data_IF_382969602145
#
_entry.id   IF_382969602145
#
_cell.length_a   1.000
_cell.length_b   1.000
_cell.length_c   1.000
_cell.angle_alpha   90.00
_cell.angle_beta   90.00
_cell.angle_gamma   90.00
#
_symmetry.space_group_name_H-M   'P 1'
#
loop_
_entity.id
_entity.type
_entity.pdbx_description
1 polymer ?
#
# COMPACT_ATOMS: atom_id res chain seq x y z
N UNK A 1 -54.78 35.69 45.51
CA UNK A 1 -53.71 36.15 44.68
C UNK A 1 -52.29 35.99 45.31
N UNK A 2 -51.36 35.29 45.02
CA UNK A 2 -50.31 35.00 43.80
C UNK A 2 -50.54 33.90 44.09
N UNK A 3 -49.68 33.14 43.00
CA UNK A 3 -49.88 31.54 42.35
C UNK A 3 -48.03 30.96 43.16
N UNK A 4 -48.03 29.73 43.64
CA UNK A 4 -46.76 29.04 43.74
C UNK A 4 -46.16 29.05 42.23
N UNK A 5 -44.60 28.72 42.91
CA UNK A 5 -43.83 27.87 41.76
C UNK A 5 -41.86 27.88 42.32
N UNK A 6 -41.56 27.01 43.21
CA UNK A 6 -41.56 25.86 42.15
C UNK A 6 -39.84 25.62 41.02
N UNK A 7 -38.82 25.58 42.24
CA UNK A 7 -37.07 25.94 42.20
C UNK A 7 -36.73 24.66 41.63
N UNK A 8 -36.80 24.31 39.72
CA UNK A 8 -36.32 23.03 39.24
C UNK A 8 -34.73 22.89 39.59
N UNK A 9 -34.76 21.91 39.61
CA UNK A 9 -33.34 21.30 39.27
C UNK A 9 -32.46 21.46 38.15
N UNK A 10 -31.26 21.61 38.06
CA UNK A 10 -30.52 21.51 37.00
C UNK A 10 -29.59 20.01 37.01
N UNK A 11 -29.71 19.72 35.64
CA UNK A 11 -29.20 18.30 35.38
C UNK A 11 -27.75 18.70 35.52
N UNK A 12 -26.77 18.44 35.64
CA UNK A 12 -25.40 17.68 35.49
C UNK A 12 -25.17 17.18 34.46
N UNK A 13 -25.38 17.35 33.09
CA UNK A 13 -25.13 16.41 31.69
C UNK A 13 -23.49 16.38 31.69
N UNK A 14 -22.75 15.04 33.05
CA UNK A 14 -21.96 14.41 32.56
C UNK A 14 -21.76 14.20 31.18
N UNK A 15 -21.12 14.81 30.44
CA UNK A 15 -21.12 14.50 28.79
C UNK A 15 -19.70 13.45 28.85
N UNK A 16 -20.40 12.45 28.30
CA UNK A 16 -19.25 10.91 28.14
C UNK A 16 -18.67 11.58 26.77
N UNK A 17 -17.95 12.17 26.87
CA UNK A 17 -16.88 12.18 25.86
C UNK A 17 -16.34 10.30 25.54
N UNK A 18 -17.66 10.23 24.04
CA UNK A 18 -16.84 8.64 23.59
C UNK A 18 -15.24 9.06 23.11
N UNK A 19 -14.96 8.68 23.64
CA UNK A 19 -13.39 8.52 23.32
C UNK A 19 -13.47 7.46 21.95
N UNK A 20 -13.43 7.26 20.75
CA UNK A 20 -13.46 6.51 19.64
C UNK A 20 -12.49 5.87 19.45
N UNK A 21 -12.76 4.96 19.91
CA UNK A 21 -11.47 3.81 20.10
C UNK A 21 -11.45 3.17 18.64
N UNK A 22 -10.09 3.65 18.13
CA UNK A 22 -9.61 3.46 16.81
C UNK A 22 -8.80 2.22 16.79
N UNK A 23 -9.39 0.91 16.19
CA UNK A 23 -8.51 -0.23 16.28
C UNK A 23 -7.98 -0.12 14.79
N UNK A 24 -6.42 0.09 14.95
CA UNK A 24 -5.61 -0.16 13.72
C UNK A 24 -4.78 -1.38 13.81
N UNK A 25 -4.08 -1.99 13.28
CA UNK A 25 -3.41 -2.56 13.59
C UNK A 25 -1.90 -2.54 14.16
N UNK A 26 -1.36 -2.72 16.09
CA UNK A 26 -1.04 -2.17 16.86
C UNK A 26 0.76 -2.42 15.93
N UNK A 27 1.25 -3.29 14.84
CA UNK A 27 2.40 -3.24 14.60
C UNK A 27 3.00 -3.44 13.48
N UNK A 28 2.09 -2.47 12.29
CA UNK A 28 2.03 -2.60 11.18
C UNK A 28 0.80 -3.31 10.19
N UNK A 29 1.05 -2.47 8.74
CA UNK A 29 0.17 -3.79 7.90
C UNK A 29 0.82 -5.23 7.29
N UNK A 30 0.03 -5.97 7.41
CA UNK A 30 0.24 -6.89 6.83
C UNK A 30 1.06 -7.90 5.84
N UNK A 31 2.22 -9.15 5.25
CA UNK A 31 2.89 -8.94 4.34
C UNK A 31 2.29 -8.67 3.14
N UNK A 32 1.18 -9.51 2.72
CA UNK A 32 0.48 -9.31 1.43
C UNK A 32 -0.15 -7.77 1.11
N UNK A 33 -0.44 -6.95 2.11
CA UNK A 33 -0.71 -5.62 1.96
C UNK A 33 0.18 -5.05 0.57
N UNK A 34 1.69 -5.74 -0.08
CA UNK A 34 2.33 -5.39 -1.06
C UNK A 34 1.67 -5.48 -2.41
N UNK A 35 0.79 -6.54 -2.52
CA UNK A 35 0.04 -6.78 -3.62
C UNK A 35 -1.29 -6.33 -3.89
N UNK A 36 -2.01 -6.78 -2.72
CA UNK A 36 -3.52 -5.95 -2.72
C UNK A 36 -3.63 -5.37 -1.14
N UNK A 37 -3.30 -3.96 -1.03
CA UNK A 37 -3.80 -3.28 0.22
C UNK A 37 -5.56 -2.96 0.44
N UNK A 38 -6.18 -3.12 -0.42
CA UNK A 38 -7.67 -3.57 -0.26
C UNK A 38 -8.31 -4.60 0.87
N UNK A 39 -7.27 -6.38 0.29
CA UNK A 39 -7.75 -7.08 0.97
C UNK A 39 -7.42 -7.42 2.60
N UNK A 40 -6.46 -6.34 2.84
CA UNK A 40 -6.97 -6.24 5.06
C UNK A 40 -7.55 -6.03 5.16
N UNK A 41 -8.42 -5.45 4.50
CA UNK A 41 -9.96 -5.07 5.37
C UNK A 41 -11.12 -5.88 4.65
N UNK A 42 -11.08 -6.76 3.95
CA UNK A 42 -12.02 -7.90 3.42
C UNK A 42 -12.06 -9.08 3.87
N UNK A 43 -11.40 -9.21 4.92
CA UNK A 43 -11.77 -10.62 5.77
C UNK A 43 -11.24 -10.21 7.10
N UNK A 44 -11.75 -11.17 8.12
CA UNK A 44 -12.15 -11.48 10.14
C UNK A 44 -10.34 -11.86 10.10
N UNK A 45 -9.36 -11.02 10.29
CA UNK A 45 -8.17 -10.97 11.48
C UNK A 45 -8.21 -11.65 12.45
N UNK A 46 -8.69 -10.99 13.30
CA UNK A 46 -9.14 -11.49 14.62
C UNK A 46 -10.37 -11.20 14.99
N UNK A 47 -10.84 -11.39 16.81
CA UNK A 47 -11.94 -11.15 17.16
C UNK A 47 -12.36 -9.30 16.99
N UNK A 48 -11.55 -8.80 16.95
CA UNK A 48 -11.22 -7.18 17.36
C UNK A 48 -11.64 -6.54 16.04
N UNK A 49 -11.43 -7.27 14.62
CA UNK A 49 -11.17 -6.74 13.16
C UNK A 49 -12.47 -7.46 11.94
N UNK A 50 -13.66 -7.68 12.32
CA UNK A 50 -14.90 -8.50 11.63
C UNK A 50 -15.26 -6.71 10.70
N UNK A 51 -15.65 -8.01 10.28
CA UNK A 51 -16.88 -7.18 8.47
C UNK A 51 -15.55 -6.65 7.10
N UNK A 52 -16.17 -6.40 6.70
CA UNK A 52 -15.83 -6.64 5.28
C UNK A 52 -16.03 -5.06 4.60
N UNK A 53 -14.68 -4.44 4.34
CA UNK A 53 -14.69 -2.81 4.34
C UNK A 53 -14.09 -2.49 3.00
N UNK A 54 -14.65 -1.40 1.81
CA UNK A 54 -13.91 -1.22 0.98
C UNK A 54 -13.28 -0.07 1.14
N UNK A 55 -12.54 0.53 0.47
CA UNK A 55 -11.69 1.73 0.57
C UNK A 55 -12.45 2.57 -0.28
N UNK A 56 -12.44 3.90 1.04
CA UNK A 56 -13.34 4.98 0.54
C UNK A 56 -12.64 5.88 -0.60
N UNK A 57 -13.96 6.51 -1.52
CA UNK A 57 -13.56 7.41 -2.81
C UNK A 57 -12.45 7.77 -2.69
N UNK A 58 -11.80 8.13 -3.92
CA UNK A 58 -9.94 8.96 -4.01
C UNK A 58 -10.56 10.21 -3.90
N UNK A 59 -11.58 11.13 -4.60
CA UNK A 59 -12.12 12.02 -4.37
C UNK A 59 -12.44 12.43 -2.99
N UNK A 60 -12.51 11.52 -2.40
CA UNK A 60 -12.48 12.02 -0.74
C UNK A 60 -11.38 12.24 0.37
N UNK A 61 -10.09 11.50 -0.37
CA UNK A 61 -8.93 11.19 0.52
C UNK A 61 -8.84 13.29 1.16
N UNK A 62 -8.61 12.70 2.55
CA UNK A 62 -7.97 14.17 3.31
C UNK A 62 -6.54 14.18 3.24
N UNK A 63 -5.59 12.77 3.04
CA UNK A 63 -4.52 12.88 3.07
C UNK A 63 -3.58 13.24 1.50
N UNK A 64 -2.37 13.85 1.78
CA UNK A 64 -1.66 13.99 0.83
C UNK A 64 -0.01 13.31 0.97
N UNK A 65 0.24 12.93 -0.16
CA UNK A 65 1.61 12.20 -0.10
C UNK A 65 2.48 12.98 -1.06
N UNK A 66 3.82 13.57 -0.85
CA UNK A 66 4.80 14.39 -1.26
C UNK A 66 6.04 14.18 -0.82
N UNK A 67 7.01 14.15 -1.45
CA UNK A 67 8.42 14.09 -1.66
C UNK A 67 9.23 15.29 -1.83
N UNK A 68 10.27 15.16 -1.31
CA UNK A 68 11.31 16.32 -1.19
C UNK A 68 11.78 17.00 -2.19
N UNK A 69 11.61 16.09 -3.43
CA UNK A 69 12.52 16.49 -4.47
C UNK A 69 11.50 15.57 -5.43
N UNK A 70 11.64 15.73 -7.11
CA UNK A 70 11.19 15.54 -8.39
C UNK A 70 12.19 14.20 -9.16
N UNK A 71 13.27 14.67 -8.34
CA UNK A 71 14.48 13.65 -9.22
C UNK A 71 14.64 12.72 -8.24
N UNK A 72 15.73 11.43 -8.45
CA UNK A 72 16.32 10.68 -7.52
C UNK A 72 17.72 9.72 -8.18
N UNK A 73 18.84 9.85 -7.18
CA UNK A 73 20.02 8.88 -8.39
C UNK A 73 20.14 7.80 -7.09
N UNK A 74 20.76 6.93 -7.64
CA UNK A 74 21.28 5.78 -6.75
C UNK A 74 21.76 5.87 -5.25
N UNK A 75 21.25 5.21 -4.02
CA UNK A 75 21.54 5.57 -2.88
C UNK A 75 21.45 6.96 -2.55
N UNK A 76 20.80 7.71 -3.64
CA UNK A 76 20.45 9.07 -2.58
C UNK A 76 19.56 9.46 -1.77
N UNK A 77 19.12 9.70 -0.47
CA UNK A 77 17.78 9.22 0.41
C UNK A 77 17.51 10.47 -0.22
N UNK A 78 15.36 9.55 -0.47
CA UNK A 78 14.52 10.56 -0.73
C UNK A 78 13.56 10.83 0.37
N UNK A 79 13.01 11.71 1.56
CA UNK A 79 12.44 12.19 2.21
C UNK A 79 10.63 12.00 1.52
N UNK A 80 10.13 11.11 1.71
CA UNK A 80 8.21 10.57 1.68
C UNK A 80 7.71 11.24 2.81
N UNK A 81 6.80 12.21 2.73
CA UNK A 81 5.79 12.51 3.52
C UNK A 81 4.26 12.48 3.61
N UNK A 82 3.67 11.22 4.26
CA UNK A 82 2.13 11.85 4.23
C UNK A 82 1.93 12.50 5.28
N UNK A 83 0.52 13.46 4.93
CA UNK A 83 0.05 15.09 6.10
C UNK A 83 -0.94 14.82 5.86
N UNK A 84 -1.77 15.21 6.92
CA UNK A 84 -3.07 15.45 6.64
C UNK A 84 -3.39 16.59 5.55
N UNK A 85 -4.05 17.21 5.07
CA UNK A 85 -4.28 18.02 4.15
C UNK A 85 -5.27 19.09 5.08
N UNK A 86 -6.37 20.23 4.39
CA UNK A 86 -6.66 21.06 4.92
C UNK A 86 -7.57 20.61 5.54
N UNK A 87 -7.97 19.51 5.85
CA UNK A 87 -9.32 18.68 7.24
C UNK A 87 -8.84 18.73 8.06
N UNK A 88 -7.72 18.42 8.62
CA UNK A 88 -6.73 18.34 9.93
C UNK A 88 -6.79 17.01 10.39
N UNK A 89 -7.82 16.06 9.60
CA UNK A 89 -7.95 14.49 10.20
C UNK A 89 -6.78 13.65 10.51
N UNK A 90 -6.34 13.17 11.82
CA UNK A 90 -4.92 12.07 11.67
C UNK A 90 -5.69 11.06 11.30
N UNK A 91 -4.44 10.00 10.85
CA UNK A 91 -4.60 9.09 10.24
C UNK A 91 -3.66 7.91 11.43
N UNK A 92 -3.83 6.65 11.31
CA UNK A 92 -3.19 5.91 12.74
C UNK A 92 -2.57 4.78 11.84
N UNK A 93 -2.88 4.09 10.70
CA UNK A 93 -1.99 3.33 10.22
C UNK A 93 -1.63 4.04 8.56
N UNK A 94 -0.54 3.58 8.05
CA UNK A 94 -0.18 3.54 6.85
C UNK A 94 0.83 2.38 5.85
N UNK A 95 0.79 3.12 4.99
CA UNK A 95 1.75 1.71 4.07
C UNK A 95 2.09 2.58 2.32
N UNK A 96 3.20 2.51 2.68
CA UNK A 96 4.03 2.96 1.64
C UNK A 96 4.93 2.74 0.39
N UNK A 97 4.57 2.19 -0.18
CA UNK A 97 5.67 1.50 -2.15
C UNK A 97 5.82 2.46 -2.80
N UNK A 98 7.05 2.23 -3.46
CA UNK A 98 7.64 2.97 -4.55
C UNK A 98 7.37 2.23 -5.69
N UNK A 99 6.93 2.30 -6.67
CA UNK A 99 6.60 1.70 -7.64
C UNK A 99 6.67 2.39 -9.59
N UNK A 100 6.40 1.48 -9.91
CA UNK A 100 6.42 2.06 -11.54
C UNK A 100 5.14 3.11 -11.72
N UNK A 101 5.78 4.56 -12.34
CA UNK A 101 4.96 5.74 -12.62
C UNK A 101 3.76 5.37 -13.55
N UNK A 102 2.97 5.76 -12.56
CA UNK A 102 1.32 5.63 -13.66
C UNK A 102 0.93 4.24 -13.22
N UNK A 103 1.17 3.47 -13.01
CA UNK A 103 1.07 1.72 -12.51
C UNK A 103 -0.16 1.67 -11.91
N UNK A 104 -1.56 0.90 -12.73
CA UNK A 104 -2.53 0.25 -12.23
C UNK A 104 -2.53 -0.24 -11.21
N UNK A 105 -3.09 0.67 -9.84
CA UNK A 105 -3.25 -0.20 -8.96
C UNK A 105 -3.71 -1.75 -8.89
N UNK A 106 -4.44 -2.18 -10.02
CA UNK A 106 -5.33 -3.39 -9.40
C UNK A 106 -4.07 -4.21 -10.27
N UNK A 107 -2.73 -3.88 -10.69
CA UNK A 107 -1.78 -4.60 -10.98
C UNK A 107 -1.31 -5.48 -10.25
N UNK A 108 -1.83 -6.49 -10.07
CA UNK A 108 -1.35 -7.92 -8.45
C UNK A 108 0.08 -8.07 -8.89
N UNK A 109 0.76 -8.16 -10.06
CA UNK A 109 2.36 -7.84 -10.46
C UNK A 109 3.23 -7.19 -10.28
N UNK A 110 2.89 -5.53 -9.49
CA UNK A 110 3.72 -4.54 -9.20
C UNK A 110 4.74 -4.97 -8.45
N UNK A 111 5.81 -4.59 -9.26
CA UNK A 111 7.31 -4.49 -8.09
C UNK A 111 7.56 -3.30 -7.52
N UNK A 112 7.76 -3.34 -6.30
CA UNK A 112 8.74 -2.12 -5.74
C UNK A 112 9.78 -1.80 -5.95
N UNK A 113 10.23 -0.65 -5.80
CA UNK A 113 11.66 -0.74 -5.98
C UNK A 113 12.57 -0.20 -4.31
N UNK A 114 13.48 -0.37 -4.59
CA UNK A 114 14.43 0.54 -3.56
C UNK A 114 14.10 0.02 -2.02
N UNK A 115 14.83 0.52 -1.13
CA UNK A 115 14.82 0.45 0.50
C UNK A 115 14.42 1.32 1.56
N UNK A 116 13.34 1.13 2.01
CA UNK A 116 12.87 2.19 3.09
C UNK A 116 13.88 1.89 4.15
N UNK A 117 14.13 2.80 5.02
CA UNK A 117 14.62 2.82 5.96
C UNK A 117 13.67 2.94 7.31
N UNK A 118 14.45 2.10 8.06
CA UNK A 118 13.42 2.22 9.88
C UNK A 118 13.36 3.59 10.61
N UNK A 119 12.64 3.65 11.60
CA UNK A 119 12.71 5.09 11.80
C UNK A 119 10.72 6.20 12.13
N UNK A 120 11.17 6.96 13.07
CA UNK A 120 10.24 7.60 12.96
C UNK A 120 8.91 6.74 13.33
N UNK A 121 8.78 5.97 13.99
CA UNK A 121 7.74 4.87 14.19
C UNK A 121 7.02 4.35 12.91
N UNK A 122 8.04 3.95 12.34
CA UNK A 122 7.94 3.41 10.69
C UNK A 122 9.00 2.67 10.66
N UNK A 123 8.26 1.36 10.08
CA UNK A 123 9.45 0.42 9.89
C UNK A 123 9.09 -0.63 8.42
N UNK A 124 10.41 -0.90 7.71
CA UNK A 124 9.99 -1.67 6.36
C UNK A 124 9.11 -2.69 6.38
N UNK A 125 8.39 -3.00 5.68
CA UNK A 125 7.76 -4.35 5.31
C UNK A 125 8.42 -4.99 4.57
N UNK A 126 8.72 -6.53 4.15
CA UNK A 126 9.09 -7.22 2.60
C UNK A 126 7.85 -7.48 2.08
N UNK A 127 8.03 -6.80 1.07
CA UNK A 127 7.45 -6.98 -0.65
C UNK A 127 8.32 -8.14 -1.23
N UNK A 128 8.90 -9.27 -0.84
CA UNK A 128 9.04 -10.09 -1.49
C UNK A 128 8.78 -11.15 -2.21
N UNK A 129 8.25 -11.05 -3.07
CA UNK A 129 8.02 -12.34 -4.43
C UNK A 129 8.71 -13.23 -4.49
N UNK A 130 8.25 -14.75 -4.69
CA UNK A 130 8.85 -16.02 -4.58
C UNK A 130 9.76 -15.55 -5.96
N UNK A 131 11.10 -15.66 -5.86
CA UNK A 131 12.08 -15.82 -7.00
C UNK A 131 12.34 -14.31 -7.29
N UNK A 132 11.90 -13.77 -6.49
CA UNK A 132 12.91 -12.15 -6.57
C UNK A 132 13.43 -11.87 -6.00
N UNK A 133 14.85 -11.57 -6.13
CA UNK A 133 15.66 -10.73 -5.24
C UNK A 133 15.03 -9.76 -4.33
N UNK A 134 15.04 -9.85 -3.24
CA UNK A 134 14.87 -8.79 -1.74
C UNK A 134 14.41 -7.45 -2.09
N UNK A 135 13.43 -7.46 -2.74
CA UNK A 135 12.66 -5.45 -2.73
C UNK A 135 12.32 -5.16 -1.70
N UNK A 136 12.67 -4.52 -0.48
CA UNK A 136 12.08 -3.97 0.70
C UNK A 136 11.74 -2.71 0.09
N UNK A 137 10.44 -2.80 -1.14
CA UNK A 137 10.20 -1.68 -1.44
C UNK A 137 8.96 -0.83 -0.57
N UNK A 138 8.68 -1.81 0.36
CA UNK A 138 7.42 -1.01 1.32
C UNK A 138 7.95 -0.77 2.73
N UNK A 139 6.94 0.31 3.13
CA UNK A 139 6.69 0.98 4.67
C UNK A 139 5.87 0.87 5.48
N UNK A 140 5.61 0.54 6.36
CA UNK A 140 4.26 0.55 7.63
C UNK A 140 4.63 1.32 9.02
N UNK A 141 3.80 1.67 9.18
CA UNK A 141 3.63 2.02 10.80
C UNK A 141 3.87 1.09 11.83
N UNK A 142 4.74 1.29 12.60
CA UNK A 142 5.07 0.78 14.17
C UNK A 142 3.66 0.86 15.47
N UNK A 143 3.04 2.27 15.42
CA UNK A 143 1.82 2.28 16.06
C UNK A 143 1.10 3.18 15.86
N UNK A 144 -0.55 2.81 16.36
CA UNK A 144 -1.57 3.08 16.16
C UNK A 144 -1.80 4.63 16.49
N UNK A 145 -0.90 5.42 17.20
CA UNK A 145 -1.54 6.77 18.16
C UNK A 145 -1.50 7.35 16.80
N UNK A 146 -2.44 8.98 16.93
CA UNK A 146 -2.94 9.34 15.88
C UNK A 146 -2.24 10.29 15.50
N UNK A 147 -1.84 10.00 14.00
CA UNK A 147 -0.51 11.28 13.32
C UNK A 147 -1.28 12.20 12.56
N UNK A 148 -0.72 13.28 12.71
CA UNK A 148 -1.31 14.28 11.48
C UNK A 148 -0.05 14.46 10.59
N UNK A 149 0.65 13.82 10.65
CA UNK A 149 2.42 13.69 9.76
C UNK A 149 3.21 12.58 9.92
N UNK A 150 3.49 12.09 9.03
CA UNK A 150 5.00 11.16 8.72
C UNK A 150 5.97 11.56 7.84
N UNK A 151 6.71 11.36 7.85
CA UNK A 151 7.94 11.49 6.95
C UNK A 151 8.94 9.97 7.16
N UNK A 152 8.72 9.78 6.07
CA UNK A 152 9.74 8.28 6.15
C UNK A 152 11.03 8.35 4.93
N UNK A 153 12.04 8.07 4.94
CA UNK A 153 13.25 7.55 3.98
C UNK A 153 13.41 6.78 2.90
N UNK A 154 13.04 7.19 1.88
CA UNK A 154 13.35 5.36 0.82
C UNK A 154 14.69 5.79 -0.06
N UNK A 155 15.33 4.96 -0.15
CA UNK A 155 16.76 4.24 -0.34
C UNK A 155 16.56 4.27 -2.08
N UNK A 156 16.91 4.80 -3.31
CA UNK A 156 16.98 4.10 -4.57
C UNK A 156 17.66 3.18 -5.05
N UNK A 157 17.29 1.82 -5.88
CA UNK A 157 18.03 0.85 -6.08
C UNK A 157 19.51 2.11 -6.78
N UNK A 158 20.71 0.82 -7.03
CA UNK A 158 21.83 1.20 -7.34
C UNK A 158 21.38 0.90 -8.97
N UNK A 159 20.92 0.16 -9.55
CA UNK A 159 20.26 -0.07 -10.60
C UNK A 159 18.87 0.75 -10.97
N UNK A 160 18.76 1.08 -12.10
CA UNK A 160 17.88 2.83 -12.32
C UNK A 160 16.67 2.00 -12.90
N UNK A 161 15.37 2.23 -11.65
CA UNK A 161 13.94 1.53 -11.89
C UNK A 161 12.94 2.09 -12.97
N UNK A 162 14.03 2.84 -13.42
CA UNK A 162 12.39 3.70 -14.89
C UNK A 162 12.25 4.89 -13.95
N UNK A 163 10.96 5.97 -14.01
CA UNK A 163 10.33 6.93 -13.14
C UNK A 163 9.19 5.89 -12.44
N UNK A 164 9.45 6.76 -11.00
CA UNK A 164 8.98 6.25 -10.26
C UNK A 164 7.74 6.66 -9.34
N UNK A 165 6.99 6.51 -8.68
CA UNK A 165 5.79 7.03 -7.94
C UNK A 165 5.22 6.22 -7.17
N UNK A 166 5.19 7.09 -5.99
CA UNK A 166 5.04 6.58 -4.45
C UNK A 166 2.96 6.29 -4.55
N UNK A 167 2.81 5.19 -3.58
CA UNK A 167 1.85 4.82 -3.78
C UNK A 167 1.42 4.66 -1.79
N UNK A 168 0.50 4.64 -1.27
CA UNK A 168 0.17 4.92 0.02
C UNK A 168 -1.41 4.69 0.32
N UNK A 169 -1.04 3.73 1.13
CA UNK A 169 -2.81 3.66 1.92
C UNK A 169 -2.65 4.08 3.06
N UNK A 170 -3.60 5.16 3.51
CA UNK A 170 -3.46 5.80 4.59
C UNK A 170 -5.28 5.07 5.27
N UNK A 171 -4.80 4.42 6.80
CA UNK A 171 -5.93 4.28 7.71
C UNK A 171 -6.25 5.25 8.61
N UNK A 172 -7.68 5.83 8.42
CA UNK A 172 -8.07 6.42 9.85
C UNK A 172 -8.50 5.81 10.90
N UNK A 173 -9.79 4.82 10.77
CA UNK A 173 -10.12 3.62 11.49
C UNK A 173 -9.92 2.27 10.40
N UNK A 174 -10.05 1.08 11.21
CA UNK A 174 -10.32 0.21 10.37
C UNK A 174 -11.34 0.34 9.22
N UNK A 175 -12.07 0.76 9.52
CA UNK A 175 -13.54 0.64 8.40
C UNK A 175 -13.46 1.69 7.84
N UNK A 176 -12.47 2.61 7.90
CA UNK A 176 -12.25 3.97 7.23
C UNK A 176 -10.68 4.19 6.26
N UNK A 177 -10.10 4.25 5.58
CA UNK A 177 -9.22 3.74 4.76
C UNK A 177 -9.48 4.37 3.10
N UNK A 178 -8.14 4.86 2.89
CA UNK A 178 -8.15 5.46 1.73
C UNK A 178 -6.89 4.52 0.96
N UNK A 179 -6.99 3.73 -0.44
CA UNK A 179 -5.90 3.30 -1.11
C UNK A 179 -5.48 4.59 -2.58
N UNK A 180 -4.24 4.17 -3.23
CA UNK A 180 -3.90 4.83 -3.79
C UNK A 180 -3.86 6.26 -3.95
N UNK A 181 -3.63 6.72 -2.84
CA UNK A 181 -2.67 8.19 -2.69
C UNK A 181 -1.50 8.10 -3.27
N UNK A 182 -1.47 9.09 -4.21
CA UNK A 182 -0.05 8.93 -5.08
C UNK A 182 0.82 10.13 -4.63
N UNK A 183 2.25 10.25 -5.06
CA UNK A 183 3.31 11.23 -4.89
C UNK A 183 3.02 11.66 -6.34
N UNK A 184 3.58 13.07 -6.57
CA UNK A 184 4.11 13.37 -7.99
C UNK A 184 5.43 12.20 -8.49
N UNK A 185 5.17 12.22 -9.73
CA UNK A 185 6.32 11.19 -10.22
C UNK A 185 7.23 11.93 -10.51
N UNK A 186 8.61 11.24 -10.04
CA UNK A 186 10.08 11.08 -9.75
C UNK A 186 11.27 10.65 -10.93
N UNK A 187 11.67 11.54 -11.13
CA UNK A 187 12.33 11.06 -12.46
C UNK A 187 13.89 10.51 -12.04
N UNK A 188 14.76 9.34 -12.78
CA UNK A 188 15.74 9.48 -12.28
C UNK A 188 16.95 10.01 -12.68
N UNK A 189 18.10 10.18 -12.24
CA UNK A 189 19.06 11.08 -12.41
C UNK A 189 20.54 10.02 -11.79
N UNK A 190 21.60 10.36 -12.61
CA UNK A 190 22.80 10.01 -12.26
C UNK A 190 23.06 8.40 -12.05
N UNK A 191 22.21 8.18 -12.84
CA UNK A 191 22.14 6.86 -12.93
C UNK A 191 23.52 5.96 -14.21
N UNK A 192 24.62 5.75 -13.59
CA UNK A 192 26.28 4.92 -14.94
C UNK A 192 25.67 3.71 -15.26
N UNK A 193 25.04 3.68 -15.85
CA UNK A 193 24.56 1.63 -16.99
C UNK A 193 23.29 1.83 -17.38
N UNK A 194 22.89 0.81 -18.12
CA UNK A 194 21.78 0.56 -18.81
C UNK A 194 20.52 0.74 -17.52
N UNK A 195 19.46 1.49 -18.56
CA UNK A 195 18.18 1.38 -17.65
C UNK A 195 18.54 0.21 -16.63
N UNK A 196 17.96 -0.09 -14.97
CA UNK A 196 17.03 -1.31 -15.06
C UNK A 196 16.73 -1.84 -15.87
N UNK A 197 16.79 -2.31 -16.47
CA UNK A 197 16.34 -2.88 -18.22
C UNK A 197 14.77 -3.04 -17.24
N UNK A 198 13.70 -3.22 -18.18
CA UNK A 198 12.23 -3.92 -18.04
C UNK A 198 12.86 -5.20 -18.16
N UNK A 199 13.57 -5.83 -16.89
CA UNK A 199 13.22 -7.29 -16.47
C UNK A 199 11.55 -7.24 -16.35
N UNK A 200 10.89 -6.92 -17.81
CA UNK A 200 9.95 -7.70 -18.44
C UNK A 200 10.78 -9.27 -18.15
N UNK A 201 10.14 -9.86 -17.46
CA UNK A 201 9.69 -11.60 -17.60
C UNK A 201 10.62 -11.59 -18.93
N UNK A 202 11.76 -11.21 -19.56
CA UNK A 202 12.24 -12.38 -20.63
C UNK A 202 12.58 -13.68 -19.81
N UNK A 203 11.42 -14.70 -20.00
CA UNK A 203 11.75 -16.00 -19.51
C UNK A 203 13.20 -15.91 -20.29
N UNK A 204 14.49 -16.86 -20.23
CA UNK A 204 15.04 -17.10 -20.82
C UNK A 204 14.98 -18.21 -21.74
N UNK A 205 15.66 -18.37 -22.73
CA UNK A 205 14.80 -19.30 -23.79
C UNK A 205 14.53 -20.62 -22.79
N UNK A 206 15.42 -21.30 -21.82
CA UNK A 206 15.53 -22.39 -20.89
C UNK A 206 14.16 -22.10 -20.00
N UNK A 207 13.96 -21.00 -19.62
CA UNK A 207 12.68 -20.78 -18.81
C UNK A 207 11.40 -20.88 -19.42
N UNK A 208 11.17 -20.39 -20.70
CA UNK A 208 9.82 -20.53 -21.65
C UNK A 208 9.64 -21.85 -21.81
N UNK A 209 11.50 -22.56 -22.01
CA UNK A 209 10.74 -23.72 -22.46
C UNK A 209 10.25 -24.64 -21.16
N UNK A 210 11.10 -24.55 -20.27
CA UNK A 210 10.05 -25.13 -18.73
C UNK A 210 9.17 -24.68 -18.53
N UNK A 211 8.83 -23.89 -18.56
CA UNK A 211 7.37 -23.37 -18.24
C UNK A 211 6.03 -23.96 -19.36
N UNK A 212 6.47 -24.26 -20.67
CA UNK A 212 5.87 -24.69 -21.72
C UNK A 212 5.83 -26.33 -21.48
N UNK A 213 6.88 -27.01 -21.80
CA UNK A 213 6.92 -28.52 -21.03
C UNK A 213 6.57 -28.66 -20.30
N UNK A 214 6.25 -27.98 -18.71
CA UNK A 214 5.10 -27.73 -17.58
C UNK A 214 3.91 -28.01 -17.95
N UNK A 215 3.32 -26.88 -18.53
CA UNK A 215 2.00 -26.68 -19.74
C UNK A 215 1.89 -27.95 -20.30
N UNK A 216 2.57 -28.55 -21.17
CA UNK A 216 1.99 -29.58 -22.04
C UNK A 216 2.30 -30.70 -21.54
N UNK A 217 3.12 -31.08 -19.70
CA UNK A 217 2.76 -32.04 -18.63
C UNK A 217 1.16 -31.91 -18.05
N UNK A 218 0.58 -30.78 -17.92
CA UNK A 218 -0.09 -30.75 -16.88
C UNK A 218 -1.50 -30.72 -18.12
N UNK A 219 -1.53 -30.23 -19.66
CA UNK A 219 -2.46 -30.59 -20.78
C UNK A 219 -2.71 -32.04 -21.01
N UNK A 220 -1.82 -32.80 -21.27
CA UNK A 220 -1.99 -34.55 -21.30
C UNK A 220 -2.62 -34.72 -20.18
N UNK A 221 -2.89 -34.41 -18.82
CA UNK A 221 -3.40 -34.88 -18.26
C UNK A 221 -4.95 -33.99 -17.79
N UNK A 222 -5.28 -32.70 -18.46
CA UNK A 222 -6.44 -32.28 -18.07
C UNK A 222 -7.80 -32.97 -19.06
N UNK A 223 -8.35 -32.42 -18.38
CA UNK A 223 -10.37 -33.07 -18.62
C UNK A 223 -10.59 -32.27 -19.58
N UNK A 224 -11.61 -32.74 -21.17
CA UNK A 224 -11.43 -31.54 -21.84
C UNK A 224 -12.44 -30.32 -21.54
N UNK A 225 -13.25 -30.49 -19.84
CA UNK A 225 -13.43 -28.94 -19.51
C UNK A 225 -12.28 -27.97 -19.28
N UNK A 226 -11.52 -28.55 -18.50
CA UNK A 226 -10.06 -27.88 -18.11
C UNK A 226 -9.05 -27.41 -19.57
N UNK A 227 -9.10 -28.01 -20.49
CA UNK A 227 -8.80 -27.46 -21.52
C UNK A 227 -9.37 -26.53 -22.26
N UNK A 228 -10.64 -26.43 -22.56
CA UNK A 228 -11.45 -24.97 -22.55
C UNK A 228 -11.27 -23.59 -21.55
N UNK A 229 -10.95 -23.97 -20.30
CA UNK A 229 -10.44 -22.97 -19.50
C UNK A 229 -9.50 -22.46 -19.92
N UNK A 230 -8.16 -23.50 -19.86
CA UNK A 230 -6.83 -22.56 -20.19
C UNK A 230 -6.77 -22.18 -21.61
N UNK A 231 -7.44 -22.53 -22.74
CA UNK A 231 -7.46 -21.71 -23.86
C UNK A 231 -7.88 -19.93 -24.14
N UNK A 232 -9.34 -20.31 -22.52
CA UNK A 232 -9.55 -18.57 -22.51
C UNK A 232 -8.68 -17.59 -21.81
N UNK A 233 -7.83 -17.87 -20.99
CA UNK A 233 -6.66 -17.19 -20.43
C UNK A 233 -5.59 -16.68 -20.85
N UNK A 234 -5.29 -16.77 -22.29
CA UNK A 234 -4.55 -16.01 -23.31
C UNK A 234 -3.33 -15.37 -22.83
N UNK A 235 -2.84 -16.80 -22.70
CA UNK A 235 -1.51 -16.59 -22.17
C UNK A 235 -0.23 -16.61 -23.32
N UNK A 236 -0.52 -16.91 -24.18
CA UNK A 236 0.13 -16.11 -25.57
C UNK A 236 0.89 -14.98 -25.67
N UNK A 237 2.15 -14.67 -25.83
CA UNK A 237 2.56 -13.73 -26.61
C UNK A 237 2.67 -13.98 -28.17
N UNK A 238 1.71 -13.48 -28.97
CA UNK A 238 2.36 -13.09 -30.50
C UNK A 238 3.68 -12.92 -30.70
#
# INVERSE_FOLDING_TARGET
>A
MIRVKGLGGWPVILGFILFEISVAFETGAPDNTCRDPSSVHTFQFNATHTGIYMPQPEGRNPYILQTDRQSFGPGQPVKVTIHSGNTGQPFRGFFIQAVEANINIRNLSRVPFGTFASGNGSRPSSCDMPGEVVHRGGITHVQNDDKYNITVTWIPPEDNPGNVQFLATVVRRYTTYWTNIRSIVLYPEGYSGQAAAQTRREWTPAMAWYAWMMYLLQAQHATPQQQQQLQRENLVPQ
#
